data_IF_459526511159
#
_entry.id   IF_459526511159
#
_cell.length_a   1.000
_cell.length_b   1.000
_cell.length_c   1.000
_cell.angle_alpha   90.00
_cell.angle_beta   90.00
_cell.angle_gamma   90.00
#
_symmetry.space_group_name_H-M   'P 1'
#
loop_
_entity.id
_entity.type
_entity.pdbx_description
1 polymer ?
#
# COMPACT_ATOMS: atom_id res chain seq x y z
N UNK A 1 4.81 -7.79 0.84
CA UNK A 1 4.36 -8.15 -0.31
C UNK A 1 3.85 -9.07 0.34
N UNK A 2 3.95 -10.68 0.45
CA UNK A 2 2.81 -11.40 1.28
C UNK A 2 2.63 -11.65 2.83
N UNK A 3 3.73 -11.29 3.69
CA UNK A 3 3.66 -11.73 5.23
C UNK A 3 3.99 -13.34 5.15
N UNK A 4 4.68 -13.55 4.53
CA UNK A 4 5.43 -14.90 4.95
C UNK A 4 6.72 -14.76 5.37
N UNK A 5 6.93 -15.32 6.85
CA UNK A 5 8.49 -15.86 7.05
C UNK A 5 9.36 -16.50 6.84
N UNK A 6 9.99 -16.32 6.45
CA UNK A 6 11.45 -17.91 5.93
C UNK A 6 12.56 -17.89 7.16
N UNK A 7 12.39 -19.42 7.57
CA UNK A 7 13.32 -19.55 8.43
C UNK A 7 14.53 -19.32 8.15
N UNK A 8 15.98 -18.97 8.77
CA UNK A 8 17.22 -19.48 8.61
C UNK A 8 17.51 -18.19 7.27
N UNK A 9 16.96 -17.21 7.16
CA UNK A 9 17.14 -15.90 6.52
C UNK A 9 17.47 -15.07 7.67
N UNK A 10 19.03 -14.54 7.19
CA UNK A 10 19.61 -13.88 8.26
C UNK A 10 19.23 -12.20 8.54
N UNK A 11 18.77 -11.69 7.64
CA UNK A 11 17.73 -10.31 7.71
C UNK A 11 16.84 -10.26 7.02
N UNK A 12 15.33 -10.40 7.74
CA UNK A 12 14.31 -9.86 6.63
C UNK A 12 13.63 -8.58 7.04
N UNK A 13 14.24 -7.57 6.51
CA UNK A 13 13.91 -6.17 6.06
C UNK A 13 13.15 -6.19 4.66
N UNK A 14 11.96 -5.14 4.82
CA UNK A 14 11.17 -4.42 3.68
C UNK A 14 12.53 -4.60 2.68
N UNK A 15 11.99 -5.02 1.46
CA UNK A 15 12.71 -3.90 0.05
C UNK A 15 11.92 -3.10 -0.62
N UNK A 16 11.19 -3.24 -1.10
CA UNK A 16 10.03 -2.46 -2.33
C UNK A 16 8.52 -1.75 -1.26
N UNK A 17 8.80 -1.74 -0.23
CA UNK A 17 7.49 -0.90 0.93
C UNK A 17 8.47 -0.04 1.07
N UNK A 18 7.89 0.74 1.45
CA UNK A 18 8.07 2.42 2.33
C UNK A 18 8.35 1.88 3.86
N UNK A 19 9.43 2.89 4.73
CA UNK A 19 9.38 2.43 6.27
C UNK A 19 8.12 2.38 6.72
N UNK A 20 7.76 3.43 6.60
CA UNK A 20 6.13 3.65 7.69
C UNK A 20 4.64 2.90 6.86
N UNK A 21 4.70 1.71 5.72
CA UNK A 21 3.94 1.33 4.85
C UNK A 21 3.83 0.05 6.28
N UNK A 22 2.23 -0.13 6.49
CA UNK A 22 2.01 -1.27 7.01
C UNK A 22 0.69 -2.25 6.42
N UNK A 23 1.38 -3.38 6.25
CA UNK A 23 0.06 -4.07 5.55
C UNK A 23 1.27 -4.71 4.59
N UNK A 24 0.58 -5.96 3.59
CA UNK A 24 0.81 -7.08 2.58
C UNK A 24 0.41 -6.98 0.99
N UNK A 25 0.84 -5.70 0.32
CA UNK A 25 -0.19 -5.72 -0.68
C UNK A 25 -0.87 -6.30 -1.77
N UNK A 26 0.45 -7.55 -1.89
CA UNK A 26 -0.07 -8.64 -2.73
C UNK A 26 -0.84 -9.24 -2.01
N UNK A 27 -1.57 -9.46 -0.75
CA UNK A 27 -2.55 -10.18 -0.05
C UNK A 27 -3.74 -10.00 -1.06
N UNK A 28 -4.82 -10.90 -1.32
CA UNK A 28 -6.37 -10.70 -1.55
C UNK A 28 -8.12 -10.12 -0.85
N UNK A 29 -7.11 -9.38 0.34
CA UNK A 29 -7.76 -9.01 1.14
C UNK A 29 -6.88 -7.31 1.29
N UNK A 30 -5.94 -7.09 0.61
CA UNK A 30 -5.51 -5.76 0.34
C UNK A 30 -6.13 -4.97 -0.61
N UNK A 31 -6.83 -3.57 -0.72
CA UNK A 31 -7.47 -3.15 -1.94
C UNK A 31 -6.01 -2.52 -2.68
N UNK A 32 -6.23 -2.48 -3.89
CA UNK A 32 -5.32 -1.69 -4.61
C UNK A 32 -4.73 -0.80 -4.66
N UNK A 33 -5.36 0.51 -4.15
CA UNK A 33 -5.52 1.85 -3.74
C UNK A 33 -4.49 1.96 -2.60
N UNK A 34 -4.28 0.78 -1.67
CA UNK A 34 -3.75 1.08 -0.48
C UNK A 34 -4.54 2.15 0.83
N UNK A 35 -4.18 2.07 1.60
CA UNK A 35 -4.91 2.82 2.80
C UNK A 35 -4.72 4.38 3.17
N UNK A 36 -3.40 4.37 2.40
CA UNK A 36 -2.61 6.05 2.85
C UNK A 36 -2.46 6.38 1.27
N UNK A 37 -2.22 7.75 1.52
CA UNK A 37 -1.69 8.62 0.32
C UNK A 37 -0.21 9.55 1.47
N UNK A 38 0.28 10.45 0.23
CA UNK A 38 1.26 11.00 0.78
C UNK A 38 1.33 12.77 0.09
N UNK A 39 1.28 13.47 0.63
CA UNK A 39 1.14 14.75 -0.11
C UNK A 39 2.47 15.38 0.82
N UNK A 40 3.03 16.17 0.02
CA UNK A 40 3.53 17.34 1.06
C UNK A 40 2.89 18.80 1.42
N UNK A 41 3.16 19.14 2.75
CA UNK A 41 2.53 19.86 3.71
C UNK A 41 3.32 21.31 3.92
N UNK A 42 2.92 22.14 3.08
CA UNK A 42 3.52 23.61 3.07
C UNK A 42 3.82 24.47 4.08
N UNK A 43 2.82 24.11 5.46
CA UNK A 43 2.68 24.44 6.71
C UNK A 43 3.53 24.29 7.50
N UNK A 44 3.79 22.78 7.39
CA UNK A 44 4.82 21.91 7.79
C UNK A 44 6.13 21.58 7.25
N UNK A 45 6.33 22.42 6.28
CA UNK A 45 7.49 21.71 5.49
C UNK A 45 7.95 20.81 5.63
N UNK A 46 6.75 19.21 5.06
CA UNK A 46 7.12 18.40 5.79
C UNK A 46 6.19 17.27 4.87
N UNK A 47 6.97 16.04 4.48
CA UNK A 47 5.63 15.13 3.80
C UNK A 47 4.69 14.32 4.69
N UNK A 48 3.67 14.61 4.47
CA UNK A 48 2.51 14.10 6.08
C UNK A 48 1.96 12.53 4.74
N UNK A 49 1.42 11.62 5.69
CA UNK A 49 0.79 10.67 5.40
C UNK A 49 -0.57 10.52 5.96
N UNK A 50 -1.18 10.76 5.28
CA UNK A 50 -3.18 11.14 5.24
C UNK A 50 -4.07 9.60 4.85
N UNK A 51 -5.33 9.51 5.95
CA UNK A 51 -5.79 8.77 4.79
C UNK A 51 -6.06 8.62 3.15
N UNK A 52 -6.18 7.53 2.83
CA UNK A 52 -6.44 7.62 1.31
C UNK A 52 -7.92 8.77 0.69
N UNK A 53 -7.94 9.40 -0.02
CA UNK A 53 -9.20 10.33 -0.58
C UNK A 53 -9.26 10.17 -2.14
N UNK A 54 -10.32 9.01 -2.23
CA UNK A 54 -10.20 9.19 -3.80
C UNK A 54 -11.37 10.29 -4.70
N UNK A 55 -10.64 10.79 -5.82
CA UNK A 55 -11.58 11.96 -6.02
C UNK A 55 -12.84 11.08 -6.56
N UNK A 56 -11.83 10.12 -7.60
CA UNK A 56 -12.97 8.79 -8.28
C UNK A 56 -12.41 7.65 -7.85
N UNK A 57 -13.32 6.83 -7.61
CA UNK A 57 -13.09 5.40 -7.13
C UNK A 57 -12.40 4.61 -8.61
N UNK A 58 -12.14 3.30 -8.24
CA UNK A 58 -11.60 2.51 -9.32
C UNK A 58 -12.78 1.98 -9.85
N UNK A 59 -13.05 1.79 -11.08
CA UNK A 59 -13.78 1.37 -11.79
C UNK A 59 -13.77 -0.10 -12.04
N UNK A 60 -14.60 -1.17 -11.37
CA UNK A 60 -14.73 -2.72 -11.84
C UNK A 60 -15.33 -3.24 -13.22
N UNK A 61 -14.66 -3.43 -13.84
CA UNK A 61 -15.53 -4.03 -15.10
C UNK A 61 -15.30 -5.37 -15.02
N UNK A 62 -16.43 -6.16 -15.28
CA UNK A 62 -16.50 -7.51 -15.02
C UNK A 62 -16.07 -7.78 -16.93
N UNK A 63 -15.57 -8.57 -17.41
CA UNK A 63 -14.86 -8.84 -18.73
C UNK A 63 -14.71 -10.45 -18.31
N UNK A 64 -15.31 -11.17 -17.93
CA UNK A 64 -16.11 -12.55 -17.99
C UNK A 64 -16.89 -13.00 -18.96
N UNK A 65 -16.62 -12.64 -20.09
CA UNK A 65 -18.01 -13.57 -21.07
C UNK A 65 -18.51 -14.89 -20.56
N UNK A 66 -20.05 -14.88 -19.76
CA UNK A 66 -20.45 -16.27 -19.72
C UNK A 66 -20.03 -17.46 -20.07
#
# INVERSE_FOLDING_TARGET
MFGIFFTNHPDLRRILTDYGFDGFPLRKDFPLTGYIEVRYDDEKANIVYEPLELSQEYRLFNFTSP
#
